data_IF_253119988637
#
_entry.id   IF_253119988637
#
_cell.length_a   1.000
_cell.length_b   1.000
_cell.length_c   1.000
_cell.angle_alpha   90.00
_cell.angle_beta   90.00
_cell.angle_gamma   90.00
#
_symmetry.space_group_name_H-M   'P 1'
#
loop_
_entity.id
_entity.type
_entity.pdbx_description
1 polymer ?
#
# COMPACT_ATOMS: atom_id res chain seq x y z
N UNK A 1 -57.95 26.08 -3.00
CA UNK A 1 -56.16 26.75 -2.64
C UNK A 1 -55.27 24.99 -2.41
N UNK A 2 -55.06 25.71 -3.91
CA UNK A 2 -53.36 24.59 -4.48
C UNK A 2 -52.45 25.04 -3.76
N UNK A 3 -51.73 24.28 -2.61
CA UNK A 3 -50.43 24.64 -2.82
C UNK A 3 -49.33 24.05 -3.93
N UNK A 4 -48.69 24.69 -4.47
CA UNK A 4 -47.78 24.35 -5.48
C UNK A 4 -46.42 24.19 -5.02
N UNK A 5 -45.56 22.99 -4.58
CA UNK A 5 -44.43 22.90 -3.74
C UNK A 5 -43.69 22.94 -4.82
N UNK A 6 -42.78 24.06 -4.87
CA UNK A 6 -41.99 24.28 -5.61
C UNK A 6 -40.53 23.04 -5.36
N UNK A 7 -40.53 22.21 -6.06
CA UNK A 7 -39.16 21.47 -5.78
C UNK A 7 -38.01 22.09 -6.36
N UNK A 8 -37.20 22.78 -5.74
CA UNK A 8 -35.79 22.98 -5.77
C UNK A 8 -35.31 21.89 -6.37
N UNK A 9 -34.99 21.51 -7.35
CA UNK A 9 -33.81 20.87 -8.40
C UNK A 9 -32.31 21.33 -8.33
N UNK A 10 -32.33 20.82 -7.25
CA UNK A 10 -30.82 21.24 -7.09
C UNK A 10 -30.00 21.08 -7.95
N UNK A 11 -29.64 22.11 -8.97
CA UNK A 11 -28.60 21.44 -10.06
C UNK A 11 -26.99 21.26 -9.48
N UNK A 12 -27.24 20.11 -9.49
CA UNK A 12 -25.82 19.11 -9.16
C UNK A 12 -24.97 19.77 -10.19
N UNK A 13 -24.41 20.79 -10.19
CA UNK A 13 -22.93 21.29 -10.83
C UNK A 13 -22.20 20.70 -10.05
N UNK A 14 -21.98 19.42 -11.06
CA UNK A 14 -20.24 18.56 -10.51
C UNK A 14 -19.26 18.42 -9.19
N UNK A 15 -19.44 18.64 -8.26
CA UNK A 15 -18.80 19.00 -7.46
C UNK A 15 -18.50 17.40 -7.11
N UNK A 16 -16.96 17.33 -7.97
CA UNK A 16 -16.50 15.99 -8.58
C UNK A 16 -15.18 15.87 -7.68
N UNK A 17 -15.81 16.15 -6.41
CA UNK A 17 -14.41 15.88 -5.05
C UNK A 17 -14.79 14.54 -4.76
N UNK A 18 -13.82 14.52 -5.70
CA UNK A 18 -13.37 12.54 -5.25
C UNK A 18 -12.51 12.77 -3.88
N UNK A 19 -13.23 11.30 -3.63
CA UNK A 19 -13.24 10.17 -2.60
C UNK A 19 -11.61 10.14 -2.37
N UNK A 20 -10.97 10.94 -1.50
CA UNK A 20 -9.79 10.29 -1.52
C UNK A 20 -9.93 8.70 -0.72
N UNK A 21 -10.40 7.76 -1.44
CA UNK A 21 -10.25 6.47 -0.76
C UNK A 21 -8.53 6.23 -0.71
N UNK A 22 -8.01 6.18 0.87
CA UNK A 22 -6.88 5.49 0.73
C UNK A 22 -6.73 4.89 2.23
N UNK A 23 -5.82 3.90 2.97
CA UNK A 23 -5.53 3.40 4.12
C UNK A 23 -4.38 4.21 4.85
N UNK A 24 -5.37 5.15 5.63
CA UNK A 24 -4.73 5.93 6.30
C UNK A 24 -4.20 5.50 8.05
N UNK A 25 -4.95 4.31 8.26
CA UNK A 25 -4.93 3.56 9.64
C UNK A 25 -3.63 2.44 9.50
N UNK A 26 -3.29 1.79 8.28
CA UNK A 26 -2.06 1.01 8.03
C UNK A 26 -2.99 -0.51 8.05
N UNK A 27 -4.23 -0.64 7.84
CA UNK A 27 -4.91 -2.12 8.68
C UNK A 27 -4.69 -2.74 6.92
N UNK A 28 -4.28 -2.12 5.99
CA UNK A 28 -4.23 -2.88 4.49
C UNK A 28 -6.05 -2.73 3.58
N UNK A 29 -6.20 -1.56 4.24
CA UNK A 29 -7.70 -1.85 3.38
C UNK A 29 -8.11 -0.04 3.67
N UNK A 30 -8.93 0.44 2.41
CA UNK A 30 -9.42 1.71 2.21
C UNK A 30 -10.24 2.58 3.54
N UNK A 31 -9.47 3.14 3.89
CA UNK A 31 -10.38 4.57 4.74
C UNK A 31 -11.65 5.28 4.07
N UNK A 32 -12.52 5.60 5.14
CA UNK A 32 -13.70 6.52 4.51
C UNK A 32 -12.97 7.86 5.16
N UNK A 33 -12.75 9.17 4.12
CA UNK A 33 -11.88 10.45 4.50
C UNK A 33 -12.69 11.73 3.72
N UNK A 34 -12.28 12.62 4.20
CA UNK A 34 -12.92 13.88 3.24
C UNK A 34 -11.60 14.55 3.57
N UNK A 35 -11.44 15.47 2.18
CA UNK A 35 -10.67 16.67 2.43
C UNK A 35 -11.35 17.94 1.59
N UNK A 36 -11.58 19.02 2.32
CA UNK A 36 -12.20 20.14 2.39
C UNK A 36 -11.10 21.53 1.38
N UNK A 37 -11.46 21.74 0.28
CA UNK A 37 -10.72 22.80 -0.33
C UNK A 37 -10.81 23.85 0.49
N UNK A 38 -11.90 24.38 1.21
CA UNK A 38 -11.56 25.75 1.31
C UNK A 38 -10.74 25.86 2.48
N UNK A 39 -10.16 24.72 3.34
CA UNK A 39 -9.77 24.85 4.09
C UNK A 39 -8.23 23.86 4.56
N UNK A 40 -8.34 23.29 3.54
CA UNK A 40 -7.05 22.13 3.44
C UNK A 40 -7.55 21.18 4.57
N UNK A 41 -8.69 21.02 4.86
CA UNK A 41 -9.06 20.07 6.33
C UNK A 41 -9.22 18.94 5.66
N UNK A 42 -8.53 17.34 6.24
CA UNK A 42 -8.33 16.25 6.04
C UNK A 42 -9.70 15.51 7.38
N UNK A 43 -10.18 14.90 7.49
CA UNK A 43 -10.70 14.35 7.86
C UNK A 43 -11.02 12.78 7.74
N UNK A 44 -9.92 11.81 8.84
CA UNK A 44 -10.59 10.30 8.38
C UNK A 44 -11.52 10.14 9.19
N UNK A 45 -11.96 9.19 9.25
CA UNK A 45 -13.55 8.92 10.00
C UNK A 45 -12.93 7.88 10.98
N UNK A 46 -13.07 8.14 12.44
CA UNK A 46 -12.20 7.19 13.45
C UNK A 46 -11.11 6.96 13.53
N UNK A 47 -10.45 7.88 12.55
CA UNK A 47 -8.47 7.76 12.55
C UNK A 47 -7.97 8.92 12.99
N UNK A 48 -8.23 10.06 12.30
CA UNK A 48 -7.51 11.58 12.46
C UNK A 48 -7.93 12.71 11.71
N UNK A 49 -8.01 13.90 12.72
CA UNK A 49 -8.44 15.02 11.66
C UNK A 49 -7.34 15.98 11.80
N UNK A 50 -7.11 16.71 10.62
CA UNK A 50 -5.60 18.04 11.01
C UNK A 50 -5.88 18.48 9.46
N UNK A 51 -5.36 19.70 9.48
CA UNK A 51 -4.95 20.73 8.48
C UNK A 51 -3.71 20.87 7.74
N UNK A 52 -4.14 20.56 6.18
CA UNK A 52 -2.58 20.47 5.35
C UNK A 52 -3.00 20.78 4.20
N UNK A 53 -2.58 21.25 3.56
CA UNK A 53 -2.69 22.46 2.37
C UNK A 53 -3.99 23.30 2.13
N UNK A 54 -4.23 23.95 1.52
CA UNK A 54 -5.23 25.09 1.47
C UNK A 54 -6.16 25.36 -0.01
N UNK A 55 -6.77 26.52 -0.30
CA UNK A 55 -7.45 26.29 -1.27
C UNK A 55 -7.07 26.26 -2.67
N UNK A 56 -7.49 25.59 -3.54
CA UNK A 56 -6.66 24.73 -4.98
C UNK A 56 -5.93 24.07 -4.75
N UNK A 57 -5.44 23.25 -3.79
CA UNK A 57 -4.68 22.08 -3.93
C UNK A 57 -5.77 20.65 -3.94
N UNK A 58 -5.13 20.22 -4.79
CA UNK A 58 -5.99 18.36 -4.62
C UNK A 58 -4.90 17.54 -4.24
N UNK A 59 -5.71 16.85 -2.96
CA UNK A 59 -5.40 15.78 -2.17
C UNK A 59 -5.58 14.43 -3.26
N UNK A 60 -3.68 13.60 -2.93
CA UNK A 60 -3.33 12.81 -3.18
C UNK A 60 -2.98 11.74 -2.20
N UNK A 61 -3.57 11.43 -1.04
CA UNK A 61 -3.13 10.35 -0.64
C UNK A 61 -2.60 9.30 -1.21
N UNK A 62 -1.48 8.43 -0.64
CA UNK A 62 -1.09 7.39 -1.45
C UNK A 62 0.15 6.57 -0.46
N UNK A 63 0.67 5.46 -0.89
CA UNK A 63 1.79 4.78 -0.05
C UNK A 63 3.23 5.44 -0.56
N UNK A 64 3.37 6.93 0.08
CA UNK A 64 4.76 7.57 -0.39
C UNK A 64 5.91 7.11 -0.10
N UNK A 65 5.80 5.95 1.35
CA UNK A 65 7.19 5.92 1.85
C UNK A 65 7.20 4.05 1.91
N UNK A 66 6.19 3.62 1.28
CA UNK A 66 6.18 1.73 0.99
C UNK A 66 6.10 1.74 2.06
N UNK A 67 5.60 2.12 3.50
CA UNK A 67 5.42 1.23 4.77
C UNK A 67 4.42 1.05 5.08
N UNK A 68 3.00 0.99 3.65
CA UNK A 68 1.90 0.11 3.84
C UNK A 68 0.70 1.21 4.46
N UNK A 69 0.83 2.31 4.46
CA UNK A 69 0.37 3.35 4.87
C UNK A 69 0.30 4.37 4.36
N UNK A 70 -0.61 4.88 3.88
CA UNK A 70 -0.90 6.21 3.35
C UNK A 70 -0.75 7.38 3.67
N UNK A 71 -0.11 8.41 3.27
CA UNK A 71 0.36 9.25 4.16
C UNK A 71 -0.40 10.68 3.38
N UNK A 72 -1.24 11.43 4.02
CA UNK A 72 -1.75 12.96 3.29
C UNK A 72 -0.70 13.52 2.04
N UNK A 73 -1.37 13.61 1.08
CA UNK A 73 -0.54 14.48 0.38
C UNK A 73 -1.54 15.00 -1.07
N UNK A 74 -1.03 16.72 -0.76
CA UNK A 74 -1.76 17.83 -1.88
C UNK A 74 -0.56 17.67 -2.77
N UNK A 75 -1.31 18.24 -4.50
CA UNK A 75 -0.88 18.93 -5.42
C UNK A 75 -1.21 20.06 -5.44
N UNK A 76 -0.44 21.15 -5.86
CA UNK A 76 -1.00 22.72 -6.27
C UNK A 76 -0.48 22.53 -7.78
N UNK A 77 -1.55 22.76 -8.11
CA UNK A 77 -1.75 23.43 -9.76
C UNK A 77 -1.17 24.25 -10.12
N UNK A 78 -0.93 25.53 -9.66
CA UNK A 78 -0.73 26.42 -9.83
C UNK A 78 1.10 27.04 -10.10
N UNK A 79 1.78 25.99 -9.18
CA UNK A 79 2.64 26.06 -9.03
C UNK A 79 3.67 24.97 -9.19
N UNK A 80 3.09 23.85 -9.40
CA UNK A 80 3.39 22.18 -9.12
C UNK A 80 4.26 21.64 -8.06
N UNK A 81 3.21 22.14 -7.22
CA UNK A 81 3.92 22.06 -5.80
C UNK A 81 3.26 20.39 -5.57
N UNK A 82 4.43 19.76 -5.27
CA UNK A 82 3.86 18.17 -4.51
C UNK A 82 4.01 18.84 -3.13
N UNK A 83 3.83 18.41 -2.16
CA UNK A 83 3.77 17.87 -0.70
C UNK A 83 3.16 17.10 0.27
N UNK A 84 4.00 15.51 0.53
CA UNK A 84 3.60 14.98 1.31
C UNK A 84 3.87 15.22 2.71
N UNK A 85 3.06 14.91 3.63
CA UNK A 85 2.46 15.49 4.86
C UNK A 85 3.86 14.26 6.07
N UNK A 86 4.71 15.11 6.31
CA UNK A 86 5.93 14.54 6.77
C UNK A 86 6.82 13.57 6.06
N UNK A 87 6.88 13.81 5.31
CA UNK A 87 7.74 12.50 4.05
C UNK A 87 8.46 13.68 2.82
N UNK A 88 7.77 14.75 2.39
CA UNK A 88 8.15 15.53 1.15
C UNK A 88 7.50 16.69 0.93
N UNK A 89 8.24 17.75 0.22
CA UNK A 89 7.78 18.53 -0.20
C UNK A 89 9.06 19.28 -1.79
N UNK A 90 8.46 19.32 -2.72
CA UNK A 90 9.01 19.33 -4.21
C UNK A 90 7.86 19.76 -5.28
N UNK A 91 8.60 20.78 -5.76
CA UNK A 91 8.31 21.38 -6.98
C UNK A 91 8.19 20.60 -8.19
N UNK A 92 7.96 20.03 -8.37
CA UNK A 92 7.31 18.46 -10.28
C UNK A 92 5.92 19.28 -10.75
N UNK A 93 6.30 19.90 -12.17
CA UNK A 93 5.44 20.16 -12.77
C UNK A 93 4.99 21.59 -13.12
N UNK A 94 4.47 22.16 -13.62
CA UNK A 94 3.81 23.56 -13.85
C UNK A 94 2.57 23.95 -14.12
N UNK A 95 1.84 25.47 -14.18
CA UNK A 95 1.10 25.71 -14.57
C UNK A 95 0.37 24.68 -15.81
N UNK A 96 -0.77 24.60 -15.22
CA UNK A 96 -2.03 23.33 -16.26
C UNK A 96 -1.56 22.03 -16.47
N UNK A 97 -0.34 21.68 -15.74
CA UNK A 97 -0.08 19.87 -15.15
C UNK A 97 -0.92 19.58 -14.40
N UNK A 98 -1.57 18.20 -14.89
CA UNK A 98 -2.32 17.17 -14.13
C UNK A 98 -1.56 16.28 -13.13
N UNK A 99 -1.48 16.29 -11.78
CA UNK A 99 -0.69 15.24 -11.04
C UNK A 99 -1.29 13.89 -11.35
N UNK A 100 -0.32 12.70 -11.74
CA UNK A 100 -0.33 11.42 -12.39
C UNK A 100 0.64 10.76 -11.61
N UNK A 101 0.70 10.78 -10.28
CA UNK A 101 1.42 9.98 -8.94
C UNK A 101 0.80 8.10 -9.51
N UNK A 102 2.20 7.52 -9.17
CA UNK A 102 2.07 6.08 -9.45
C UNK A 102 3.16 5.51 -8.82
N UNK A 103 3.27 4.17 -9.21
CA UNK A 103 4.59 3.30 -9.18
C UNK A 103 5.10 2.82 -9.96
N UNK A 104 5.47 3.84 -11.19
CA UNK A 104 6.61 3.88 -12.45
C UNK A 104 7.36 3.21 -12.65
N UNK A 105 8.12 2.73 -11.38
CA UNK A 105 9.72 2.18 -11.46
C UNK A 105 8.93 0.45 -10.66
N UNK A 106 7.93 0.02 -10.49
CA UNK A 106 7.85 -1.28 -9.92
C UNK A 106 8.28 -1.64 -8.50
N UNK A 107 8.62 -0.30 -7.72
CA UNK A 107 9.32 -0.88 -6.39
C UNK A 107 8.42 -1.32 -5.20
N UNK A 108 6.92 -0.81 -5.44
CA UNK A 108 5.81 -1.02 -4.61
C UNK A 108 5.59 0.61 -3.83
N UNK A 109 6.44 1.70 -4.45
CA UNK A 109 5.89 2.96 -3.57
C UNK A 109 5.24 3.62 -4.33
N UNK A 110 4.82 4.81 -4.28
CA UNK A 110 4.09 5.95 -5.29
C UNK A 110 5.17 6.71 -5.31
N UNK A 111 5.47 6.93 -7.03
CA UNK A 111 6.19 7.89 -7.44
C UNK A 111 5.34 9.24 -7.83
N UNK A 112 6.07 10.60 -7.54
CA UNK A 112 5.11 11.61 -8.07
C UNK A 112 5.53 11.60 -9.74
N UNK A 113 3.98 11.86 -10.41
CA UNK A 113 4.48 11.77 -11.90
C UNK A 113 3.20 12.92 -12.15
N UNK A 114 3.49 13.14 -13.22
CA UNK A 114 2.55 14.39 -14.20
C UNK A 114 2.21 14.11 -15.76
N UNK A 115 1.03 14.38 -15.85
CA UNK A 115 0.82 14.73 -17.26
C UNK A 115 0.35 16.58 -17.87
N UNK A 116 0.74 16.82 -18.95
CA UNK A 116 0.72 17.84 -19.41
C UNK A 116 -0.04 17.46 -20.95
N UNK A 117 -1.39 18.21 -21.32
CA UNK A 117 -2.06 17.89 -21.74
C UNK A 117 -1.88 18.16 -23.21
N UNK A 118 -1.70 19.64 -23.17
CA UNK A 118 -0.93 20.51 -24.56
C UNK A 118 0.17 19.65 -25.27
N UNK A 119 1.01 18.91 -24.84
CA UNK A 119 2.05 17.93 -25.66
C UNK A 119 1.96 16.60 -25.17
N UNK A 120 1.04 16.12 -24.51
CA UNK A 120 1.20 15.00 -24.61
C UNK A 120 2.41 14.29 -23.20
N UNK A 121 2.61 15.21 -22.38
CA UNK A 121 4.14 14.89 -21.43
C UNK A 121 3.89 14.02 -20.60
N UNK A 122 4.42 13.09 -20.66
CA UNK A 122 4.27 12.35 -19.00
C UNK A 122 5.49 12.53 -18.79
N UNK A 123 5.54 12.75 -17.14
CA UNK A 123 7.09 12.72 -16.34
C UNK A 123 6.98 12.00 -15.20
N UNK A 124 7.86 11.19 -15.02
CA UNK A 124 7.39 10.85 -13.49
C UNK A 124 9.35 11.10 -13.13
N UNK A 125 8.64 11.95 -11.26
CA UNK A 125 10.64 12.52 -10.89
C UNK A 125 11.57 11.15 -10.65
N UNK A 126 12.65 11.91 -11.29
CA UNK A 126 14.02 11.08 -11.40
C UNK A 126 13.84 9.36 -12.00
N UNK A 127 12.59 9.40 -12.86
CA UNK A 127 12.24 8.14 -13.10
C UNK A 127 12.01 7.93 -15.10
N UNK A 128 11.11 8.72 -15.32
CA UNK A 128 11.28 8.80 -16.80
C UNK A 128 10.33 10.22 -17.34
N UNK A 129 10.81 10.63 -18.59
CA UNK A 129 10.09 11.45 -19.12
C UNK A 129 9.66 11.06 -20.65
N UNK A 130 8.64 10.95 -21.35
CA UNK A 130 8.35 10.52 -22.16
C UNK A 130 6.79 11.75 -22.76
N UNK A 131 6.75 11.37 -24.65
CA UNK A 131 5.60 12.12 -24.93
C UNK A 131 4.98 10.85 -25.50
N UNK A 132 3.41 11.04 -24.91
CA UNK A 132 2.46 9.91 -25.23
C UNK A 132 1.05 10.45 -25.22
N UNK A 133 0.11 10.42 -26.08
CA UNK A 133 -1.30 11.14 -25.89
C UNK A 133 -1.32 12.56 -26.64
N UNK A 134 -2.80 13.18 -27.09
CA UNK A 134 -2.47 14.62 -27.40
C UNK A 134 -3.69 15.10 -26.67
N UNK A 135 -3.62 16.74 -27.50
CA UNK A 135 -5.17 17.23 -26.22
C UNK A 135 -6.31 16.54 -26.47
N UNK A 136 -6.79 16.53 -25.34
CA UNK A 136 -8.47 16.43 -25.54
C UNK A 136 -7.99 14.41 -24.75
N UNK A 137 -7.01 13.89 -24.86
CA UNK A 137 -6.87 12.38 -23.85
C UNK A 137 -6.96 12.26 -22.33
N UNK A 138 -7.51 11.49 -21.76
CA UNK A 138 -7.31 11.46 -20.42
C UNK A 138 -6.67 10.52 -20.15
N UNK A 139 -5.19 11.04 -19.49
CA UNK A 139 -4.20 10.25 -18.90
C UNK A 139 -4.61 9.34 -18.18
N UNK A 140 -4.66 8.27 -17.95
CA UNK A 140 -3.99 7.16 -16.39
C UNK A 140 -3.15 6.85 -16.18
N UNK A 141 -2.97 7.09 -14.36
CA UNK A 141 -1.89 6.59 -14.16
C UNK A 141 -1.47 5.42 -14.34
N UNK A 142 0.07 4.68 -13.89
CA UNK A 142 0.07 3.60 -14.16
C UNK A 142 -0.69 2.27 -13.18
N UNK A 143 -1.06 2.67 -11.79
CA UNK A 143 -1.41 1.97 -10.70
C UNK A 143 -3.17 1.78 -11.50
N UNK A 144 -4.05 2.91 -11.65
CA UNK A 144 -5.60 2.46 -12.72
C UNK A 144 -5.46 1.65 -14.00
N UNK A 145 -4.37 1.35 -14.42
CA UNK A 145 -4.10 1.13 -15.59
C UNK A 145 -4.05 -0.22 -15.38
N UNK A 146 -3.43 -0.89 -14.36
CA UNK A 146 -2.89 -2.29 -13.98
C UNK A 146 -3.74 -3.14 -13.27
N UNK A 147 -5.72 -2.25 -13.27
CA UNK A 147 -6.48 -2.86 -12.59
C UNK A 147 -6.15 -2.87 -11.19
N UNK A 148 -5.63 -2.00 -10.78
CA UNK A 148 -5.04 -1.68 -8.87
C UNK A 148 -5.63 -0.13 -9.26
N UNK A 149 -7.30 0.08 -8.13
CA UNK A 149 -7.74 1.19 -8.26
C UNK A 149 -7.17 2.40 -7.97
N UNK A 150 -5.70 2.32 -7.53
CA UNK A 150 -4.98 3.73 -7.42
C UNK A 150 -5.78 4.94 -5.93
N UNK A 151 -6.81 3.54 -5.83
CA UNK A 151 -7.62 4.41 -4.95
C UNK A 151 -7.78 3.40 -4.24
N UNK A 152 -7.32 3.26 -2.74
CA UNK A 152 -7.75 2.80 -1.57
C UNK A 152 -6.94 2.08 -1.06
N UNK A 153 -5.73 2.49 -1.31
CA UNK A 153 -4.13 1.64 -1.21
C UNK A 153 -4.08 0.61 -2.18
N UNK A 154 -2.91 0.09 -2.84
CA UNK A 154 -2.97 -0.82 -3.46
C UNK A 154 -3.99 -1.66 -3.35
N UNK A 155 -4.74 -2.28 -4.52
CA UNK A 155 -5.81 -3.40 -3.88
C UNK A 155 -4.85 -4.53 -3.72
N UNK A 156 -4.52 -5.29 -2.57
CA UNK A 156 -3.61 -6.62 -2.46
C UNK A 156 -4.42 -7.48 -3.64
N UNK A 157 -3.42 -8.01 -4.61
CA UNK A 157 -3.23 -8.75 -5.66
C UNK A 157 -3.51 -9.89 -4.76
N UNK A 158 -4.29 -10.74 -3.86
CA UNK A 158 -4.03 -11.90 -3.35
C UNK A 158 -4.98 -12.91 -3.88
N UNK A 159 -4.68 -14.20 -3.32
CA UNK A 159 -5.33 -15.40 -3.95
C UNK A 159 -6.57 -15.51 -4.17
N UNK A 160 -6.99 -14.25 -3.66
CA UNK A 160 -8.76 -14.66 -2.96
C UNK A 160 -9.92 -14.04 -4.04
N UNK A 161 -11.00 -15.13 -4.08
CA UNK A 161 -11.85 -14.68 -4.75
C UNK A 161 -13.43 -14.30 -4.11
N UNK A 162 -13.29 -14.49 -2.69
CA UNK A 162 -14.47 -14.43 -1.96
C UNK A 162 -14.07 -13.18 -1.72
N UNK A 163 -15.48 -11.60 -1.74
CA UNK A 163 -15.24 -10.68 -0.57
C UNK A 163 -15.17 -11.38 1.04
N UNK A 164 -14.34 -10.86 1.46
CA UNK A 164 -14.24 -11.00 3.22
C UNK A 164 -14.20 -10.07 4.15
N UNK A 165 -13.53 -8.75 3.65
CA UNK A 165 -13.61 -7.22 3.67
C UNK A 165 -14.40 -6.57 3.09
N UNK A 166 -15.03 -5.81 3.21
CA UNK A 166 -15.69 -4.93 2.28
C UNK A 166 -14.48 -3.76 1.17
N UNK A 167 -14.42 -3.98 0.01
CA UNK A 167 -13.11 -3.33 -0.25
C UNK A 167 -11.97 -4.20 -0.24
N UNK A 168 -11.70 -5.61 -0.59
CA UNK A 168 -10.85 -6.27 -0.95
C UNK A 168 -10.76 -6.62 -2.02
N UNK A 169 -9.58 -7.68 -3.01
CA UNK A 169 -10.12 -7.95 -4.20
C UNK A 169 -10.84 -9.50 -4.54
N UNK A 170 -11.53 -9.70 -3.42
CA UNK A 170 -12.74 -10.69 -3.13
C UNK A 170 -13.77 -10.05 -3.57
N UNK A 171 -13.66 -8.74 -3.09
CA UNK A 171 -14.79 -8.13 -3.50
C UNK A 171 -15.36 -7.72 -4.80
N UNK A 172 -14.34 -7.20 -6.01
CA UNK A 172 -14.42 -7.28 -7.15
C UNK A 172 -14.43 -8.80 -7.88
N UNK A 173 -14.11 -9.19 -7.41
CA UNK A 173 -14.16 -10.86 -7.93
C UNK A 173 -12.69 -10.86 -8.91
N UNK A 174 -11.71 -10.12 -8.58
CA UNK A 174 -10.44 -9.70 -8.99
C UNK A 174 -9.44 -10.59 -8.69
N UNK A 175 -9.16 -11.51 -7.54
CA UNK A 175 -8.53 -12.40 -7.14
C UNK A 175 -7.73 -13.12 -8.41
N UNK A 176 -6.23 -13.33 -7.90
CA UNK A 176 -5.68 -14.24 -8.89
C UNK A 176 -5.06 -15.81 -8.15
N UNK A 177 -5.53 -16.46 -8.25
CA UNK A 177 -4.86 -17.75 -7.80
C UNK A 177 -3.75 -17.76 -6.84
N UNK A 178 -2.99 -18.28 -5.96
CA UNK A 178 -2.12 -18.27 -5.19
C UNK A 178 -1.55 -18.92 -6.07
N UNK A 179 0.13 -18.32 -6.12
CA UNK A 179 1.16 -19.52 -7.23
C UNK A 179 2.58 -19.02 -6.68
N UNK A 180 2.89 -19.85 -6.44
CA UNK A 180 3.90 -19.90 -5.41
C UNK A 180 5.51 -21.04 -5.99
N UNK A 181 6.39 -20.88 -5.86
CA UNK A 181 7.23 -21.66 -6.39
C UNK A 181 8.70 -21.31 -5.36
N UNK A 182 9.12 -22.68 -5.01
CA UNK A 182 10.19 -22.59 -3.73
C UNK A 182 11.65 -22.65 -4.86
N UNK A 183 13.02 -22.21 -4.22
CA UNK A 183 14.00 -22.21 -4.86
C UNK A 183 15.18 -22.08 -3.58
N UNK A 184 16.39 -22.80 -3.99
CA UNK A 184 17.66 -22.36 -3.56
C UNK A 184 18.79 -21.93 -4.16
N UNK A 185 18.67 -20.25 -4.06
CA UNK A 185 19.36 -19.38 -5.31
C UNK A 185 20.60 -19.48 -5.28
N UNK A 186 20.90 -19.50 -4.14
CA UNK A 186 22.63 -19.87 -3.87
C UNK A 186 23.15 -21.12 -3.56
N UNK A 187 22.24 -22.28 -3.59
CA UNK A 187 22.86 -23.83 -3.48
C UNK A 187 23.70 -23.76 -2.20
N UNK A 188 23.21 -22.97 -1.08
CA UNK A 188 23.93 -23.48 -0.08
C UNK A 188 22.70 -23.76 1.05
N UNK A 189 21.59 -24.22 0.98
CA UNK A 189 20.35 -25.20 1.48
C UNK A 189 19.37 -23.94 1.98
N UNK A 190 19.19 -22.18 1.98
CA UNK A 190 18.71 -21.91 1.96
C UNK A 190 17.44 -21.27 0.94
N UNK A 191 16.23 -21.74 1.43
CA UNK A 191 14.95 -21.96 1.02
C UNK A 191 14.06 -20.91 0.54
N UNK A 192 14.03 -20.23 -0.32
CA UNK A 192 13.11 -18.78 -0.63
C UNK A 192 11.82 -19.49 -1.24
N UNK A 193 10.68 -18.46 -1.39
CA UNK A 193 9.20 -18.77 -1.72
C UNK A 193 9.35 -17.81 -2.58
N UNK A 194 9.02 -17.66 -4.01
CA UNK A 194 8.57 -16.60 -4.91
C UNK A 194 7.31 -17.13 -5.00
N UNK A 195 6.60 -15.61 -4.84
CA UNK A 195 4.89 -15.50 -5.26
C UNK A 195 4.80 -14.44 -6.54
N UNK A 196 4.03 -15.44 -7.39
CA UNK A 196 4.61 -15.33 -8.50
C UNK A 196 2.97 -14.05 -9.19
N UNK A 197 2.44 -13.88 -8.31
CA UNK A 197 0.91 -13.19 -8.18
C UNK A 197 1.89 -11.63 -7.82
N UNK A 198 2.87 -11.28 -6.41
CA UNK A 198 2.72 -10.36 -5.98
C UNK A 198 4.47 -9.73 -6.51
N UNK A 199 4.87 -10.78 -6.85
CA UNK A 199 6.38 -11.21 -7.53
C UNK A 199 7.52 -10.45 -6.49
N UNK A 200 6.82 -11.29 -4.98
CA UNK A 200 7.86 -11.17 -4.15
C UNK A 200 8.78 -12.36 -3.24
N UNK A 201 9.54 -11.95 -2.96
CA UNK A 201 10.88 -13.37 -2.70
C UNK A 201 10.64 -13.21 -0.95
N UNK A 202 10.27 -14.37 -0.61
CA UNK A 202 9.62 -14.66 0.83
C UNK A 202 11.01 -15.90 1.36
N UNK A 203 11.80 -15.48 2.86
CA UNK A 203 12.20 -16.60 3.07
C UNK A 203 10.98 -17.63 3.57
N UNK A 204 11.25 -19.10 3.16
CA UNK A 204 10.44 -19.80 3.08
C UNK A 204 9.76 -20.80 4.75
N UNK A 205 11.61 -20.93 5.23
CA UNK A 205 10.97 -21.71 6.87
C UNK A 205 11.22 -20.96 7.89
N UNK A 206 10.05 -21.09 8.28
CA UNK A 206 9.71 -20.06 9.89
C UNK A 206 10.83 -20.60 11.06
N UNK A 207 11.49 -21.78 10.54
CA UNK A 207 12.67 -22.35 11.61
C UNK A 207 14.39 -21.69 11.02
N UNK A 208 14.14 -21.29 9.50
CA UNK A 208 15.74 -20.87 9.28
C UNK A 208 15.85 -19.46 9.45
N UNK A 209 17.53 -19.17 8.93
CA UNK A 209 17.88 -18.47 9.11
C UNK A 209 17.24 -16.42 8.82
N UNK A 210 16.15 -17.04 7.64
CA UNK A 210 15.54 -15.71 6.94
C UNK A 210 14.04 -15.65 7.44
N UNK A 211 14.08 -16.19 9.30
CA UNK A 211 12.56 -15.65 9.74
C UNK A 211 13.41 -16.25 11.05
N UNK A 212 14.74 -16.05 11.71
CA UNK A 212 15.06 -15.54 12.88
C UNK A 212 15.45 -16.67 13.57
N UNK A 213 15.63 -17.76 12.98
CA UNK A 213 15.75 -19.11 13.17
C UNK A 213 14.93 -19.56 14.47
N UNK A 214 13.26 -19.23 14.45
CA UNK A 214 12.13 -19.56 14.69
C UNK A 214 12.08 -18.66 16.03
N UNK A 215 12.70 -17.79 15.94
CA UNK A 215 12.59 -16.81 17.77
C UNK A 215 12.14 -15.62 17.16
N UNK A 216 11.37 -14.82 18.37
CA UNK A 216 10.78 -13.81 18.28
C UNK A 216 11.56 -12.48 18.67
N UNK A 217 11.43 -11.72 18.15
CA UNK A 217 12.13 -10.22 18.21
C UNK A 217 11.25 -9.06 18.40
N UNK A 218 11.55 -8.11 19.21
CA UNK A 218 11.19 -6.94 19.45
C UNK A 218 10.66 -6.09 17.76
N UNK A 219 9.82 -5.26 17.98
CA UNK A 219 9.62 -4.40 16.70
C UNK A 219 11.06 -3.78 15.88
N UNK A 220 11.70 -3.31 16.77
CA UNK A 220 12.94 -2.43 16.10
C UNK A 220 14.20 -3.91 15.67
N UNK A 221 14.70 -4.71 16.74
CA UNK A 221 15.37 -5.76 16.59
C UNK A 221 14.62 -6.88 15.21
N UNK A 222 13.49 -6.86 15.24
CA UNK A 222 13.09 -7.61 13.87
C UNK A 222 13.32 -6.47 12.34
N UNK A 223 13.19 -5.37 12.59
CA UNK A 223 13.76 -4.58 11.26
C UNK A 223 15.40 -4.65 11.37
N UNK A 224 15.88 -4.38 12.11
CA UNK A 224 17.08 -4.81 12.20
C UNK A 224 17.62 -6.01 11.42
N UNK A 225 17.52 -6.92 11.91
CA UNK A 225 17.57 -8.01 11.76
C UNK A 225 17.37 -8.49 10.41
N UNK A 226 15.92 -8.14 9.58
CA UNK A 226 16.15 -8.22 8.23
C UNK A 226 16.96 -7.47 7.16
N UNK A 227 17.00 -6.06 7.88
CA UNK A 227 17.90 -5.30 6.71
C UNK A 227 19.26 -5.07 7.02
N UNK A 228 19.92 -6.25 8.40
CA UNK A 228 21.00 -6.59 8.12
C UNK A 228 21.39 -8.38 7.51
N UNK A 229 20.69 -8.84 6.95
CA UNK A 229 20.34 -10.50 7.00
C UNK A 229 20.92 -10.33 5.53
N UNK A 230 21.90 -11.59 5.96
CA UNK A 230 22.61 -12.40 4.46
C UNK A 230 22.41 -13.51 4.38
N UNK A 231 20.70 -13.82 3.26
CA UNK A 231 20.42 -15.53 3.56
C UNK A 231 19.92 -15.70 1.57
N UNK A 232 20.16 -16.85 1.40
CA UNK A 232 19.97 -17.57 0.18
C UNK A 232 20.79 -16.15 -0.84
N UNK A 233 21.68 -15.88 -0.51
CA UNK A 233 22.74 -14.75 -1.79
C UNK A 233 22.34 -13.49 -1.50
N UNK A 234 21.29 -13.16 -0.98
CA UNK A 234 20.73 -11.84 -1.01
C UNK A 234 20.86 -11.02 0.33
N UNK A 235 21.14 -9.17 -0.03
CA UNK A 235 21.43 -8.54 1.25
C UNK A 235 20.27 -7.68 1.24
N UNK A 236 18.99 -8.12 0.50
CA UNK A 236 18.52 -6.59 0.57
C UNK A 236 17.10 -7.08 1.00
N UNK A 237 16.65 -8.08 2.21
CA UNK A 237 15.82 -8.35 2.64
C UNK A 237 15.86 -7.11 3.42
N UNK A 238 14.37 -7.31 4.11
CA UNK A 238 13.16 -6.79 4.76
C UNK A 238 12.14 -7.30 5.53
N UNK A 239 11.72 -6.38 6.33
CA UNK A 239 10.89 -6.73 7.54
C UNK A 239 9.39 -6.77 6.24
N UNK A 240 8.61 -7.53 6.07
CA UNK A 240 7.62 -6.96 5.27
C UNK A 240 6.44 -5.65 6.09
N UNK A 241 5.80 -5.11 4.91
CA UNK A 241 4.77 -4.11 5.43
C UNK A 241 3.65 -5.31 5.36
N UNK A 242 2.50 -4.44 6.32
CA UNK A 242 1.55 -5.35 6.39
C UNK A 242 0.78 -5.70 5.26
N UNK A 243 0.65 -5.07 4.11
CA UNK A 243 0.44 -5.06 2.74
C UNK A 243 0.57 -6.49 1.97
N UNK A 244 2.12 -6.74 1.94
CA UNK A 244 2.91 -7.76 1.77
C UNK A 244 2.69 -8.95 2.55
N UNK A 245 2.40 -8.79 3.69
CA UNK A 245 2.69 -10.03 4.79
C UNK A 245 1.12 -10.76 4.86
N UNK A 246 0.15 -10.04 4.77
CA UNK A 246 -1.54 -9.63 4.76
C UNK A 246 -1.76 -10.40 3.09
N UNK A 247 -0.89 -10.32 2.19
CA UNK A 247 -0.95 -11.07 0.87
C UNK A 247 -0.74 -12.51 1.07
N UNK A 248 0.20 -13.08 1.69
CA UNK A 248 0.21 -14.11 2.15
C UNK A 248 -0.92 -15.39 2.98
N UNK A 249 -1.95 -15.01 3.53
CA UNK A 249 -2.93 -14.64 4.38
C UNK A 249 -3.97 -15.53 3.21
N UNK A 250 -4.20 -17.32 3.53
CA UNK A 250 -4.62 -17.60 2.80
C UNK A 250 -6.32 -18.02 3.94
N UNK A 251 -7.40 -17.60 3.58
CA UNK A 251 -8.77 -17.25 4.19
C UNK A 251 -9.34 -18.81 3.94
N UNK A 252 -9.30 -19.61 3.32
CA UNK A 252 -9.43 -21.08 2.96
C UNK A 252 -9.04 -21.81 4.01
N UNK A 253 -7.65 -21.44 4.76
CA UNK A 253 -7.28 -22.09 5.86
C UNK A 253 -7.41 -21.52 7.03
N UNK A 254 -7.18 -22.53 7.74
CA UNK A 254 -7.14 -21.84 9.62
C UNK A 254 -6.33 -22.43 10.57
N UNK A 255 -5.81 -22.11 11.22
CA UNK A 255 -4.33 -22.92 11.74
C UNK A 255 -3.86 -23.71 11.43
N UNK A 256 -2.57 -23.18 10.19
CA UNK A 256 -2.51 -21.57 9.88
C UNK A 256 -3.18 -21.38 9.05
N UNK A 257 -3.98 -20.17 9.15
CA UNK A 257 -4.24 -19.10 7.61
C UNK A 257 -3.21 -18.92 7.09
N UNK A 258 -2.28 -20.04 5.95
CA UNK A 258 -1.38 -19.51 5.58
C UNK A 258 -0.84 -21.13 4.58
N UNK A 259 -0.37 -21.06 3.22
CA UNK A 259 -0.01 -22.53 2.43
C UNK A 259 1.34 -22.96 3.31
N UNK A 260 1.04 -23.76 3.78
CA UNK A 260 2.20 -24.49 4.89
C UNK A 260 3.18 -25.23 3.21
N UNK A 261 2.60 -25.91 2.36
CA UNK A 261 3.31 -26.39 1.82
C UNK A 261 4.92 -25.30 1.30
N UNK A 262 4.42 -24.40 0.94
CA UNK A 262 5.38 -23.23 0.96
C UNK A 262 6.10 -22.60 1.77
N UNK A 263 5.12 -22.30 2.95
CA UNK A 263 5.69 -21.98 4.41
C UNK A 263 5.51 -22.60 5.62
N UNK A 264 6.41 -23.44 5.34
CA UNK A 264 6.79 -24.71 6.19
C UNK A 264 6.75 -23.89 7.70
N UNK A 265 6.62 -25.17 8.74
CA UNK A 265 7.30 -25.28 10.30
C UNK A 265 6.72 -23.44 10.74
N UNK A 266 5.52 -23.27 10.67
CA UNK A 266 4.92 -22.32 11.04
C UNK A 266 4.60 -22.59 13.01
N UNK A 267 5.06 -21.26 13.62
CA UNK A 267 4.78 -21.19 15.24
C UNK A 267 3.80 -21.77 15.84
N UNK A 268 3.40 -22.30 17.08
CA UNK A 268 2.11 -22.39 18.03
C UNK A 268 1.42 -20.72 18.02
N UNK A 269 2.54 -20.28 18.31
CA UNK A 269 1.75 -18.87 18.13
C UNK A 269 2.19 -18.01 17.32
N UNK A 270 0.91 -17.89 16.36
CA UNK A 270 1.53 -17.32 15.07
C UNK A 270 1.19 -16.19 14.09
N UNK A 271 1.76 -15.08 15.15
CA UNK A 271 1.97 -13.70 14.85
C UNK A 271 2.91 -13.16 14.30
N UNK A 272 3.39 -12.40 13.73
CA UNK A 272 3.94 -12.07 12.72
C UNK A 272 4.48 -10.85 12.29
N UNK A 273 5.15 -9.82 12.93
CA UNK A 273 5.54 -8.67 12.99
C UNK A 273 5.67 -8.00 11.40
N UNK A 274 5.39 -6.85 10.93
CA UNK A 274 5.04 -5.85 9.58
C UNK A 274 6.06 -4.78 10.15
N UNK A 275 6.50 -4.20 8.87
CA UNK A 275 7.27 -3.02 9.43
C UNK A 275 6.33 -1.95 9.20
N UNK A 276 4.95 -1.86 8.98
CA UNK A 276 4.37 -0.94 9.73
C UNK A 276 3.87 -0.49 10.92
N UNK A 277 4.03 0.72 11.04
CA UNK A 277 3.79 1.69 12.27
C UNK A 277 2.15 2.06 11.80
N UNK A 278 1.08 1.67 13.20
CA UNK A 278 -0.16 2.13 12.99
C UNK A 278 -0.29 3.71 13.05
N UNK A 279 -0.84 4.28 12.06
CA UNK A 279 -1.28 5.58 11.96
C UNK A 279 -1.31 6.75 12.81
N UNK A 280 -1.54 5.92 13.48
CA UNK A 280 -2.24 6.95 14.56
C UNK A 280 -1.40 7.04 16.30
N UNK A 281 -0.67 6.10 15.97
CA UNK A 281 1.09 5.83 17.45
C UNK A 281 2.04 5.61 16.29
N UNK A 282 2.96 6.52 16.92
CA UNK A 282 4.47 5.84 16.44
C UNK A 282 5.31 4.37 17.54
N UNK A 283 4.30 4.48 18.98
CA UNK A 283 4.31 3.17 19.66
C UNK A 283 3.84 1.87 19.33
N UNK A 284 3.18 2.17 18.78
CA UNK A 284 2.13 0.95 17.70
C UNK A 284 2.71 0.02 16.73
N UNK A 285 2.70 -1.05 16.09
CA UNK A 285 3.51 -1.83 15.02
C UNK A 285 2.37 -2.77 14.67
N UNK A 286 1.58 -2.74 13.57
CA UNK A 286 0.96 -4.14 12.91
C UNK A 286 1.75 -5.48 12.79
N UNK A 287 0.51 -5.94 13.04
CA UNK A 287 1.34 -7.71 13.34
C UNK A 287 0.06 -8.48 12.16
N UNK A 288 0.16 -9.70 11.46
CA UNK A 288 -0.33 -10.89 11.17
C UNK A 288 -0.47 -11.69 11.88
N UNK A 289 -1.77 -11.95 12.63
CA UNK A 289 -2.04 -13.38 13.21
C UNK A 289 -3.23 -14.50 12.27
N UNK A 290 -1.82 -15.41 11.82
CA UNK A 290 -1.65 -16.19 10.75
C UNK A 290 -2.87 -17.32 11.88
N UNK A 291 -2.83 -17.34 12.93
CA UNK A 291 -4.03 -18.30 13.32
C UNK A 291 -4.99 -18.20 12.63
N UNK A 292 -5.75 -16.80 12.06
CA UNK A 292 -6.99 -16.48 11.37
C UNK A 292 -7.14 -15.85 10.49
N UNK A 293 -5.54 -15.20 9.61
CA UNK A 293 -5.18 -14.26 8.73
C UNK A 293 -5.78 -13.18 8.90
N UNK A 294 -5.16 -12.54 10.52
CA UNK A 294 -6.03 -10.81 10.61
C UNK A 294 -4.96 -10.45 10.73
N UNK A 295 -5.09 -9.10 10.57
CA UNK A 295 -4.36 -8.04 10.87
C UNK A 295 -4.38 -7.85 12.29
N UNK A 296 -3.61 -7.30 13.38
CA UNK A 296 -3.60 -7.40 14.75
C UNK A 296 -2.61 -5.93 14.81
N UNK A 297 -2.74 -4.91 15.41
CA UNK A 297 -1.83 -3.99 16.58
C UNK A 297 -1.21 -4.46 17.99
N UNK A 298 0.17 -3.86 18.52
CA UNK A 298 1.10 -4.36 19.28
C UNK A 298 1.78 -3.46 19.37
N UNK A 299 1.70 -2.99 20.79
CA UNK A 299 3.00 -2.07 21.43
C UNK A 299 4.63 -2.45 20.84
N UNK A 300 5.75 -1.94 20.41
CA UNK A 300 6.57 -2.19 19.94
C UNK A 300 7.52 -2.90 20.69
N UNK A 301 7.41 -2.86 22.00
CA UNK A 301 8.00 -3.48 22.94
C UNK A 301 8.16 -5.28 22.95
N UNK A 302 7.01 -5.63 22.28
CA UNK A 302 6.40 -6.61 22.52
C UNK A 302 7.50 -7.75 21.41
N UNK A 303 7.21 -8.70 21.68
CA UNK A 303 8.28 -9.97 21.04
C UNK A 303 7.46 -10.77 20.30
N UNK A 304 7.83 -10.94 18.92
CA UNK A 304 6.89 -11.33 17.84
C UNK A 304 7.75 -12.23 16.58
N UNK A 305 7.04 -13.33 16.19
CA UNK A 305 8.18 -13.22 15.02
C UNK A 305 8.20 -12.94 13.64
N UNK A 306 9.22 -13.02 12.76
CA UNK A 306 9.56 -12.45 11.90
C UNK A 306 9.64 -13.14 10.47
N UNK A 307 9.40 -12.55 8.98
CA UNK A 307 9.58 -13.64 8.05
C UNK A 307 10.42 -12.90 6.82
N UNK A 308 11.77 -12.65 6.74
CA UNK A 308 12.36 -11.64 5.88
C UNK A 308 11.12 -11.48 4.10
N UNK A 309 11.36 -10.43 3.73
CA UNK A 309 10.97 -10.76 1.98
C UNK A 309 11.58 -9.36 1.33
N UNK A 310 11.89 -9.68 0.24
CA UNK A 310 12.20 -8.90 -0.81
C UNK A 310 11.91 -8.75 -2.30
N UNK A 311 12.01 -7.88 -3.21
CA UNK A 311 11.47 -7.22 -4.51
C UNK A 311 11.69 -9.05 -5.24
N UNK A 312 11.12 -8.99 -5.90
CA UNK A 312 11.09 -10.64 -6.84
C UNK A 312 12.18 -10.59 -8.18
N UNK A 313 12.47 -11.03 -8.86
CA UNK A 313 13.32 -11.49 -9.78
C UNK A 313 13.06 -10.74 -11.26
#
# INVERSE_FOLDING_TARGET
MKKVMFVLALVLLSIGGWSPSADFNGDGTGDVAIFRDSSGLWAVRGVSRFYFGTTGDLPKPSDWDGNGTDLPAIFRGSSGLWAIRGFSRVYFGASGDKPKPGDYNGDGTEDIGIFRASSGLWAARDITRLYFGAPGDRAIAPDIANGDSGKGGRLLKTGQFTELSSGDDGTYKAGIAFSYQTADPAGNGDIVTIDNVTGLMWASDSNEAGCFNGQTATWTEAITYCNDLDFAGYIDWRLPNIRELKSLVDYGAEYPAINEVYFPNMPGTIVFWTSTTYGTSSDIAWAINFRYGRGVDYLKFKSFYLRGVRGGL
#
